data_IF_995727590012
#
_entry.id   IF_995727590012
#
_cell.length_a   1.000
_cell.length_b   1.000
_cell.length_c   1.000
_cell.angle_alpha   90.00
_cell.angle_beta   90.00
_cell.angle_gamma   90.00
#
_symmetry.space_group_name_H-M   'P 1'
#
loop_
_entity.id
_entity.type
_entity.pdbx_description
1 polymer ?
#
# COMPACT_ATOMS: atom_id res chain seq x y z
N UNK A 1 37.55 -8.21 1.74
CA UNK A 1 37.38 -6.97 1.53
C UNK A 1 36.53 -5.98 1.25
N UNK A 2 36.12 -5.28 2.70
CA UNK A 2 35.50 -4.23 3.16
C UNK A 2 34.03 -4.57 2.76
N UNK A 3 33.16 -5.79 3.43
CA UNK A 3 32.09 -5.63 3.78
C UNK A 3 31.69 -4.27 4.72
N UNK A 4 32.34 -3.52 5.71
CA UNK A 4 32.13 -2.99 6.85
C UNK A 4 32.34 -1.41 6.27
N UNK A 5 32.16 -0.65 5.57
CA UNK A 5 32.32 0.33 4.62
C UNK A 5 30.99 0.43 4.38
N UNK A 6 30.51 0.20 3.75
CA UNK A 6 29.11 0.14 3.43
C UNK A 6 27.89 0.15 4.81
N UNK A 7 28.44 0.11 5.15
CA UNK A 7 27.88 0.28 7.07
C UNK A 7 27.68 1.38 7.55
N UNK A 8 28.89 1.89 7.67
CA UNK A 8 29.17 2.92 8.26
C UNK A 8 28.73 4.08 7.67
N UNK A 9 28.99 4.52 6.07
CA UNK A 9 28.13 5.38 5.54
C UNK A 9 26.71 5.12 5.81
N UNK A 10 26.10 4.02 5.53
CA UNK A 10 24.69 3.98 5.64
C UNK A 10 24.18 4.66 7.54
N UNK A 11 25.34 4.45 8.01
CA UNK A 11 24.69 4.72 9.09
C UNK A 11 24.79 6.04 9.49
N UNK A 12 25.65 6.34 8.82
CA UNK A 12 26.02 8.26 9.03
C UNK A 12 24.74 9.19 8.13
N UNK A 13 24.20 8.41 6.76
CA UNK A 13 23.28 9.01 5.98
C UNK A 13 21.88 8.60 7.56
N UNK A 14 21.46 7.58 7.82
CA UNK A 14 20.32 8.10 8.52
C UNK A 14 20.76 8.68 9.85
N UNK A 15 22.13 8.75 10.67
CA UNK A 15 22.18 10.02 11.20
C UNK A 15 21.63 11.70 11.27
N UNK A 16 21.80 11.61 9.78
CA UNK A 16 21.71 12.78 9.15
C UNK A 16 20.67 12.89 8.85
N UNK A 17 19.93 11.97 8.37
CA UNK A 17 18.43 12.49 7.72
C UNK A 17 17.55 12.28 9.45
N UNK A 18 18.37 11.81 10.52
CA UNK A 18 17.41 12.14 11.87
C UNK A 18 17.59 13.78 12.71
N UNK A 19 18.67 13.80 12.11
CA UNK A 19 19.21 15.76 12.55
C UNK A 19 18.16 16.68 11.58
N UNK A 20 18.08 15.99 10.37
CA UNK A 20 17.24 17.20 9.47
C UNK A 20 15.56 16.59 9.52
N UNK A 21 15.32 15.83 9.80
CA UNK A 21 13.95 15.50 10.56
C UNK A 21 13.66 16.14 11.70
N UNK A 22 14.45 16.21 12.73
CA UNK A 22 14.44 16.74 13.75
C UNK A 22 13.67 18.85 13.68
N UNK A 23 14.60 19.00 12.60
CA UNK A 23 14.76 20.44 12.07
C UNK A 23 13.42 20.82 11.52
N UNK A 24 12.95 19.93 10.35
CA UNK A 24 11.66 20.12 9.59
C UNK A 24 10.87 19.50 10.75
N UNK A 25 10.60 19.09 11.68
CA UNK A 25 9.44 18.97 12.55
C UNK A 25 9.12 20.13 13.07
N UNK A 26 10.57 20.86 13.66
CA UNK A 26 10.26 21.94 14.42
C UNK A 26 10.11 23.30 13.40
N UNK A 27 10.13 22.91 12.43
CA UNK A 27 9.82 24.27 11.03
C UNK A 27 9.10 24.11 10.32
N UNK A 28 8.97 22.85 10.06
CA UNK A 28 7.53 22.86 8.93
C UNK A 28 6.40 23.11 9.53
N UNK A 29 5.11 23.75 8.69
CA UNK A 29 3.95 24.16 9.25
C UNK A 29 3.06 22.48 8.65
N UNK A 30 4.09 21.96 7.75
CA UNK A 30 3.25 21.26 6.48
C UNK A 30 4.24 19.75 6.89
N UNK A 31 3.92 18.44 7.27
CA UNK A 31 4.39 17.24 7.33
C UNK A 31 4.15 16.47 5.46
N UNK A 32 4.90 15.90 5.15
CA UNK A 32 4.54 15.52 4.00
C UNK A 32 5.46 13.73 4.47
N UNK A 33 4.65 12.79 5.08
CA UNK A 33 5.08 11.47 5.18
C UNK A 33 5.13 10.55 4.20
N UNK A 34 5.66 9.74 3.41
CA UNK A 34 5.47 8.10 3.15
C UNK A 34 5.46 8.28 1.59
N UNK A 35 5.98 9.94 1.38
CA UNK A 35 5.40 9.61 -0.62
C UNK A 35 6.59 9.37 -1.22
N UNK A 36 5.92 8.89 -2.15
CA UNK A 36 7.11 8.22 -3.21
C UNK A 36 6.53 9.12 -4.75
N UNK A 37 6.84 10.59 -4.30
CA UNK A 37 7.15 11.74 -5.29
C UNK A 37 8.29 11.16 -5.88
N UNK A 38 8.66 11.56 -7.06
CA UNK A 38 9.96 11.71 -7.99
C UNK A 38 10.72 13.28 -7.37
N UNK A 39 11.84 12.66 -7.26
CA UNK A 39 12.86 13.94 -6.57
C UNK A 39 13.15 15.09 -6.98
N UNK A 40 12.47 15.36 -7.77
CA UNK A 40 12.42 16.66 -8.39
C UNK A 40 11.21 17.14 -8.28
N UNK A 41 10.07 16.81 -8.08
CA UNK A 41 8.68 16.76 -8.07
C UNK A 41 8.33 17.09 -6.39
N UNK A 42 8.79 16.38 -5.48
CA UNK A 42 9.07 16.59 -4.26
C UNK A 42 9.71 17.62 -3.30
N UNK A 43 10.52 18.12 -4.62
CA UNK A 43 11.73 19.81 -4.38
C UNK A 43 10.80 20.73 -4.69
N UNK A 44 10.01 20.21 -5.90
CA UNK A 44 9.24 21.39 -6.27
C UNK A 44 8.31 22.01 -5.10
N UNK A 45 7.66 20.85 -4.56
CA UNK A 45 6.72 21.05 -3.72
C UNK A 45 7.17 21.82 -2.24
N UNK A 46 8.36 20.92 -1.74
CA UNK A 46 9.08 21.69 -0.88
C UNK A 46 9.36 23.12 -0.85
N UNK A 47 9.43 23.66 -2.00
CA UNK A 47 9.98 25.34 -2.25
C UNK A 47 8.81 25.75 -2.04
N UNK A 48 7.65 25.37 -3.41
CA UNK A 48 6.37 26.22 -2.97
C UNK A 48 5.75 26.48 -1.98
N UNK A 49 5.54 25.42 -0.57
CA UNK A 49 4.94 25.31 0.23
C UNK A 49 6.02 25.97 1.80
N UNK A 50 7.20 26.06 1.05
CA UNK A 50 8.60 26.69 1.93
C UNK A 50 8.77 25.51 3.16
N UNK A 51 8.83 24.54 2.76
CA UNK A 51 9.36 23.60 3.38
C UNK A 51 10.48 22.90 3.42
N UNK A 52 11.14 22.58 5.01
CA UNK A 52 12.57 21.59 4.58
C UNK A 52 12.42 20.23 4.18
N UNK A 53 13.04 19.81 2.96
CA UNK A 53 12.95 18.53 2.03
C UNK A 53 13.31 17.07 3.28
N UNK A 54 12.52 16.78 3.64
CA UNK A 54 13.29 15.38 4.52
C UNK A 54 12.32 14.48 4.40
N UNK A 55 12.56 13.08 4.87
CA UNK A 55 11.95 12.19 4.43
C UNK A 55 11.70 11.26 6.72
N UNK A 56 10.41 11.79 6.80
CA UNK A 56 9.98 11.59 7.80
C UNK A 56 10.04 10.15 8.72
N UNK A 57 9.55 8.80 7.20
CA UNK A 57 9.55 7.80 7.84
C UNK A 57 10.98 7.00 8.91
N UNK A 58 11.86 7.66 8.53
CA UNK A 58 12.84 7.34 9.32
C UNK A 58 13.00 7.70 11.01
N UNK A 59 11.92 8.95 11.02
CA UNK A 59 12.36 9.09 12.32
C UNK A 59 11.12 8.46 13.23
N UNK A 60 10.38 8.28 12.57
CA UNK A 60 9.18 7.29 13.51
C UNK A 60 9.92 5.78 13.38
N UNK A 61 11.02 5.42 12.88
CA UNK A 61 11.71 4.00 13.54
C UNK A 61 12.58 3.82 14.48
N UNK A 62 12.08 4.06 15.51
CA UNK A 62 12.52 3.81 17.08
C UNK A 62 12.10 2.68 17.84
N UNK A 63 12.54 2.09 18.48
CA UNK A 63 12.59 1.49 19.73
C UNK A 63 12.31 2.01 21.34
N UNK A 64 11.67 1.56 21.98
CA UNK A 64 11.71 1.69 23.35
C UNK A 64 12.35 0.69 24.50
N UNK A 65 12.77 1.03 24.97
CA UNK A 65 13.13 -0.24 26.10
C UNK A 65 12.36 -0.49 26.62
N UNK A 66 12.15 -2.10 26.86
CA UNK A 66 10.80 -2.39 27.69
C UNK A 66 10.91 -2.10 29.41
N UNK A 67 10.10 -1.93 30.24
CA UNK A 67 10.12 -2.00 31.29
C UNK A 67 9.45 -2.96 31.98
N UNK A 68 10.32 -3.95 32.18
CA UNK A 68 9.86 -5.13 32.41
C UNK A 68 8.90 -5.39 33.73
N UNK A 69 9.43 -4.70 34.62
CA UNK A 69 8.25 -4.93 35.66
C UNK A 69 6.82 -4.79 35.88
N UNK A 70 6.37 -3.52 34.46
CA UNK A 70 5.30 -2.95 34.50
C UNK A 70 4.58 -3.59 33.43
N UNK A 71 4.69 -5.23 32.73
CA UNK A 71 4.74 -5.68 31.47
C UNK A 71 3.42 -6.43 32.51
N UNK A 72 3.30 -7.52 33.33
CA UNK A 72 2.53 -8.24 33.73
C UNK A 72 1.48 -7.15 34.39
N UNK A 73 1.69 -6.47 35.23
CA UNK A 73 0.40 -5.68 36.17
C UNK A 73 -0.38 -5.40 35.00
N UNK A 74 -0.06 -4.50 33.72
CA UNK A 74 -0.74 -3.98 32.69
C UNK A 74 -1.24 -4.83 31.80
N UNK A 75 -1.31 -5.99 31.36
CA UNK A 75 -2.03 -7.11 30.40
C UNK A 75 -3.32 -7.60 31.77
N UNK A 76 -2.50 -8.08 32.92
CA UNK A 76 -3.81 -8.61 34.21
C UNK A 76 -4.49 -7.60 34.49
N UNK A 77 -4.73 -6.09 34.45
CA UNK A 77 -5.67 -5.67 34.52
C UNK A 77 -6.51 -4.90 33.29
N UNK A 78 -5.58 -5.16 31.74
CA UNK A 78 -6.66 -5.04 30.79
C UNK A 78 -7.53 -6.57 30.98
N UNK A 79 -6.90 -8.04 31.14
CA UNK A 79 -7.84 -9.24 31.93
C UNK A 79 -8.68 -8.90 32.61
N UNK A 80 -8.59 -8.43 33.20
CA UNK A 80 -9.71 -8.44 34.73
C UNK A 80 -10.72 -7.05 33.97
N UNK A 81 -10.51 -5.98 33.53
CA UNK A 81 -11.31 -4.72 32.84
C UNK A 81 -12.27 -6.11 31.55
N UNK A 82 -11.63 -6.44 30.83
CA UNK A 82 -12.07 -7.34 30.09
C UNK A 82 -13.49 -8.32 29.86
N UNK A 83 -12.85 -8.94 31.19
CA UNK A 83 -13.58 -10.40 31.62
C UNK A 83 -15.07 -9.64 32.66
N UNK A 84 -14.72 -8.01 32.98
CA UNK A 84 -16.38 -7.96 33.13
C UNK A 84 -17.34 -6.92 32.04
N UNK A 85 -17.03 -7.74 31.10
CA UNK A 85 -17.98 -6.70 29.31
C UNK A 85 -18.84 -8.31 29.76
N UNK A 86 -20.02 -7.86 29.88
CA UNK A 86 -21.24 -8.52 29.85
C UNK A 86 -21.27 -8.66 28.02
N UNK A 87 -21.23 -9.56 27.37
CA UNK A 87 -21.33 -10.13 26.17
C UNK A 87 -22.05 -11.19 26.02
N UNK A 88 -23.45 -11.54 25.44
CA UNK A 88 -23.83 -13.24 25.09
C UNK A 88 -23.10 -13.71 24.06
N UNK A 89 -22.56 -13.08 22.83
CA UNK A 89 -21.85 -14.27 21.93
C UNK A 89 -20.36 -14.56 22.18
N UNK A 90 -20.53 -15.65 22.33
CA UNK A 90 -19.24 -16.55 22.66
C UNK A 90 -18.17 -16.18 22.08
N UNK A 91 -17.63 -16.18 20.59
CA UNK A 91 -17.03 -15.69 19.87
C UNK A 91 -16.36 -14.81 20.39
N UNK A 92 -17.38 -13.12 20.53
CA UNK A 92 -16.92 -12.51 21.17
C UNK A 92 -15.87 -12.52 22.03
N UNK A 93 -16.98 -13.25 23.32
CA UNK A 93 -16.11 -13.96 24.65
C UNK A 93 -14.84 -14.68 24.56
N UNK A 94 -14.73 -15.21 23.58
CA UNK A 94 -13.49 -15.84 23.22
C UNK A 94 -12.29 -14.67 22.96
N UNK A 95 -12.53 -14.19 22.00
CA UNK A 95 -11.69 -13.09 21.94
C UNK A 95 -11.30 -12.05 22.93
N UNK A 96 -12.30 -11.59 23.51
CA UNK A 96 -12.07 -10.57 24.79
C UNK A 96 -11.16 -11.36 25.88
N UNK A 97 -11.50 -12.61 25.95
CA UNK A 97 -10.41 -13.29 27.19
C UNK A 97 -9.05 -13.62 26.86
N UNK A 98 -8.43 -13.40 25.01
CA UNK A 98 -7.40 -13.52 24.72
C UNK A 98 -6.80 -12.31 24.20
N UNK A 99 -7.97 -11.26 24.01
CA UNK A 99 -7.09 -10.00 23.48
C UNK A 99 -5.82 -9.50 24.43
N UNK A 100 -5.76 -9.48 25.83
CA UNK A 100 -5.12 -9.39 26.92
C UNK A 100 -3.72 -9.98 26.63
N UNK A 101 -3.45 -10.88 25.72
CA UNK A 101 -2.30 -11.70 25.24
C UNK A 101 -1.92 -11.22 23.99
N UNK A 102 -2.85 -11.03 22.97
CA UNK A 102 -2.56 -10.56 21.51
C UNK A 102 -2.18 -9.16 21.40
N UNK A 103 -2.63 -8.49 21.76
CA UNK A 103 -2.92 -6.39 21.94
C UNK A 103 -1.24 -6.24 21.98
N UNK A 104 -0.58 -5.65 20.96
CA UNK A 104 0.56 -5.04 20.31
C UNK A 104 1.34 -4.44 21.76
N UNK A 105 2.65 -4.52 21.58
CA UNK A 105 3.14 -3.90 23.06
C UNK A 105 3.44 -2.70 23.31
N UNK A 106 3.08 -2.25 21.53
CA UNK A 106 3.19 -0.52 21.11
C UNK A 106 2.16 0.15 21.95
N UNK A 107 0.80 -0.52 22.00
CA UNK A 107 -0.77 -0.06 22.26
C UNK A 107 -0.80 -0.43 23.92
N UNK A 108 -0.11 -1.11 24.43
CA UNK A 108 0.25 -1.41 26.09
C UNK A 108 1.35 -0.84 26.85
N UNK A 109 2.22 -1.93 27.09
CA UNK A 109 3.47 -2.14 27.92
C UNK A 109 4.29 -1.01 27.05
N UNK A 110 4.28 -0.67 26.62
CA UNK A 110 5.72 0.95 25.73
C UNK A 110 4.72 2.22 25.18
N UNK A 111 3.30 2.21 25.65
CA UNK A 111 2.53 3.20 24.82
C UNK A 111 3.19 4.43 25.18
N UNK A 112 3.08 4.46 26.74
CA UNK A 112 3.62 6.16 27.98
C UNK A 112 4.74 6.07 26.94
N UNK A 113 5.88 5.17 27.13
CA UNK A 113 7.35 5.75 26.75
C UNK A 113 7.31 6.26 25.64
N UNK A 114 6.50 5.60 24.28
CA UNK A 114 6.68 5.86 22.82
C UNK A 114 6.32 7.49 22.83
N UNK A 115 4.89 7.23 23.43
CA UNK A 115 3.80 8.83 23.70
C UNK A 115 4.80 10.05 24.18
N UNK A 116 6.10 9.28 25.41
CA UNK A 116 6.84 10.68 26.17
C UNK A 116 8.14 10.76 24.63
N UNK A 117 8.29 10.51 24.60
CA UNK A 117 9.25 10.27 23.25
C UNK A 117 8.67 11.06 21.85
N UNK A 118 7.61 11.11 21.35
CA UNK A 118 6.64 11.39 20.25
C UNK A 118 6.39 12.86 20.56
N UNK A 119 5.51 13.15 22.20
CA UNK A 119 5.49 14.63 22.58
C UNK A 119 5.77 15.88 21.98
N UNK A 120 7.50 15.76 22.24
CA UNK A 120 8.32 16.89 22.18
C UNK A 120 7.86 17.70 20.63
N UNK A 121 7.70 16.76 19.51
CA UNK A 121 7.27 16.74 17.97
C UNK A 121 5.64 16.72 17.77
N UNK A 122 4.69 16.43 18.47
CA UNK A 122 3.51 16.85 18.34
C UNK A 122 3.28 18.38 18.15
N UNK A 123 3.44 18.94 17.63
CA UNK A 123 3.00 20.23 18.04
C UNK A 123 1.93 20.51 17.18
N UNK A 124 1.79 21.77 17.40
CA UNK A 124 -0.03 22.07 15.92
C UNK A 124 0.72 22.08 14.67
N UNK A 125 0.84 21.28 13.65
CA UNK A 125 0.57 21.30 12.58
C UNK A 125 -0.39 22.06 11.56
N UNK A 126 0.11 22.59 10.59
CA UNK A 126 -1.45 23.36 9.77
C UNK A 126 -1.86 21.93 9.04
N UNK A 127 -1.12 20.84 8.47
CA UNK A 127 -1.46 19.89 7.57
C UNK A 127 -0.55 18.34 7.65
N UNK A 128 -0.93 17.16 8.29
CA UNK A 128 -0.14 16.49 7.98
C UNK A 128 -0.36 15.85 7.03
N UNK A 129 0.22 14.98 5.92
CA UNK A 129 -0.19 14.40 4.83
C UNK A 129 0.69 12.87 5.04
N UNK A 130 -0.11 11.61 5.05
CA UNK A 130 0.54 10.41 4.87
C UNK A 130 -0.02 9.19 4.01
N UNK A 131 0.75 8.41 3.29
CA UNK A 131 0.51 7.61 2.93
C UNK A 131 0.15 6.16 3.15
N UNK A 132 1.83 5.31 3.90
CA UNK A 132 1.95 4.59 4.11
C UNK A 132 2.21 4.47 5.39
N UNK A 133 2.75 5.15 6.25
CA UNK A 133 3.48 5.60 7.78
C UNK A 133 2.12 5.24 8.56
N UNK A 134 0.57 5.74 8.12
CA UNK A 134 -0.39 4.86 9.14
C UNK A 134 -0.65 3.92 9.37
N UNK A 135 -0.24 3.24 8.11
CA UNK A 135 -0.71 1.45 8.03
C UNK A 135 0.33 0.70 8.89
N UNK A 136 1.38 0.97 8.78
CA UNK A 136 2.95 0.41 9.02
C UNK A 136 3.65 0.48 10.00
N UNK A 137 3.16 2.05 10.70
CA UNK A 137 4.25 2.37 11.82
C UNK A 137 3.12 3.26 13.37
N UNK A 138 3.21 2.04 13.94
CA UNK A 138 2.78 2.76 15.40
C UNK A 138 2.77 3.89 16.20
N UNK A 139 4.42 3.96 15.89
CA UNK A 139 5.02 5.58 16.29
C UNK A 139 4.08 6.58 15.55
N UNK A 140 3.68 6.46 14.71
CA UNK A 140 3.71 7.49 13.63
C UNK A 140 1.99 7.64 14.19
N UNK A 141 1.03 6.37 14.48
CA UNK A 141 -0.26 6.64 14.38
C UNK A 141 -0.50 7.42 15.80
N UNK A 142 0.30 6.83 16.87
CA UNK A 142 -0.03 7.81 18.05
C UNK A 142 0.68 9.13 17.81
N UNK A 143 1.87 9.25 17.12
CA UNK A 143 1.64 11.29 16.73
C UNK A 143 0.98 11.82 16.00
N UNK A 144 0.11 11.29 14.57
CA UNK A 144 -1.31 11.60 14.45
C UNK A 144 -2.25 11.92 15.67
N UNK A 145 -2.31 11.00 16.57
CA UNK A 145 -3.51 11.29 17.86
C UNK A 145 -3.15 12.34 18.74
N UNK A 146 -2.25 12.54 19.09
CA UNK A 146 -1.64 13.52 19.88
C UNK A 146 -1.47 15.02 19.07
N UNK A 147 -1.08 15.02 17.48
CA UNK A 147 -1.08 16.26 16.71
C UNK A 147 -2.57 16.58 16.71
N UNK A 148 -3.47 15.60 16.48
CA UNK A 148 -5.04 16.01 16.34
C UNK A 148 -5.37 16.28 17.58
N UNK A 149 -5.17 16.31 18.49
CA UNK A 149 -5.86 16.67 20.02
C UNK A 149 -5.31 18.43 20.15
N UNK A 150 -3.92 19.08 19.80
CA UNK A 150 -3.43 20.29 19.09
C UNK A 150 -4.28 20.53 17.99
N UNK A 151 -4.90 19.93 17.56
CA UNK A 151 -5.56 20.86 16.67
C UNK A 151 -5.05 20.70 15.05
N UNK A 152 -4.26 20.17 14.67
CA UNK A 152 -3.49 19.53 13.42
C UNK A 152 -4.20 18.92 12.34
N UNK A 153 -4.58 19.18 11.01
CA UNK A 153 -5.60 18.38 10.50
C UNK A 153 -4.66 17.12 9.20
N UNK A 154 -4.79 15.84 9.69
CA UNK A 154 -4.39 14.84 9.17
C UNK A 154 -5.17 14.70 7.71
N UNK A 155 -4.51 14.41 6.45
CA UNK A 155 -5.17 14.11 5.13
C UNK A 155 -4.19 12.67 5.01
N UNK A 156 -5.11 11.99 4.46
CA UNK A 156 -5.03 10.06 3.85
C UNK A 156 -4.83 10.50 2.74
N UNK A 157 -3.56 9.88 2.21
CA UNK A 157 -3.52 9.77 0.50
C UNK A 157 -3.75 8.47 0.37
N UNK A 158 -4.51 7.65 0.00
CA UNK A 158 -4.11 6.39 -0.55
C UNK A 158 -3.70 5.89 -1.57
N UNK A 159 -2.95 4.77 -0.87
CA UNK A 159 -1.68 4.50 -1.36
C UNK A 159 -2.04 2.93 -2.30
N UNK A 160 -1.84 3.36 -4.37
CA UNK A 160 -2.40 2.32 -4.89
C UNK A 160 -3.84 2.41 -4.97
N UNK A 161 -4.12 1.65 -6.26
CA UNK A 161 -5.47 1.69 -6.78
C UNK A 161 -6.40 0.41 -6.52
N UNK A 162 -5.60 0.01 -5.94
CA UNK A 162 -6.59 -1.41 -5.47
C UNK A 162 -7.92 -1.24 -4.41
N UNK A 163 -7.79 -0.19 -3.46
CA UNK A 163 -8.78 -0.08 -2.47
C UNK A 163 -9.92 0.14 -3.13
N UNK A 164 -10.40 -0.02 -4.28
CA UNK A 164 -11.53 0.17 -4.91
C UNK A 164 -11.91 -1.03 -5.30
N UNK A 165 -11.76 -1.73 -5.84
CA UNK A 165 -12.42 -3.27 -5.52
C UNK A 165 -12.21 -4.14 -4.86
N UNK A 166 -11.66 -3.51 -3.53
CA UNK A 166 -11.41 -4.79 -2.65
C UNK A 166 -12.17 -3.80 -0.95
N UNK A 167 -12.49 -4.84 -0.44
CA UNK A 167 -13.26 -4.97 0.35
C UNK A 167 -12.19 -4.99 2.08
N UNK A 168 -11.41 -3.64 2.09
CA UNK A 168 -10.34 -3.64 3.16
C UNK A 168 -11.05 -3.08 4.21
N UNK A 169 -11.30 -3.78 5.70
CA UNK A 169 -11.75 -2.66 6.64
C UNK A 169 -10.65 -2.47 7.71
N UNK A 170 -9.62 -2.90 6.87
CA UNK A 170 -8.26 -2.02 7.67
C UNK A 170 -8.05 -0.87 7.25
N UNK A 171 -8.55 -0.59 6.17
CA UNK A 171 -8.49 0.94 5.34
C UNK A 171 -10.06 2.27 6.62
N UNK A 172 -11.00 1.25 6.56
CA UNK A 172 -11.86 2.00 7.03
C UNK A 172 -11.16 2.74 8.24
N UNK A 173 -10.56 2.51 9.25
CA UNK A 173 -9.77 3.03 10.35
C UNK A 173 -9.13 4.59 9.80
N UNK A 174 -8.61 3.73 8.90
CA UNK A 174 -7.48 5.60 8.33
C UNK A 174 -8.62 6.36 7.93
N UNK A 175 -9.44 5.85 6.93
CA UNK A 175 -10.55 6.86 6.28
C UNK A 175 -11.52 7.59 7.87
N UNK A 176 -12.06 7.10 8.22
CA UNK A 176 -12.21 7.34 9.82
C UNK A 176 -11.35 8.59 10.70
N UNK A 177 -10.26 8.46 10.82
CA UNK A 177 -9.28 8.96 11.91
C UNK A 177 -8.77 10.38 10.77
N UNK A 178 -9.07 10.52 8.97
CA UNK A 178 -8.36 11.51 8.42
C UNK A 178 -9.50 12.81 8.33
N UNK A 179 -9.18 13.70 8.28
CA UNK A 179 -9.78 14.87 8.29
C UNK A 179 -10.12 15.22 6.73
N UNK A 180 -9.75 14.33 5.45
CA UNK A 180 -9.90 14.52 4.34
C UNK A 180 -9.14 12.98 3.32
N UNK A 181 -9.41 12.68 2.80
CA UNK A 181 -8.76 11.49 2.04
C UNK A 181 -8.25 11.84 0.47
N UNK A 182 -6.99 11.83 0.32
CA UNK A 182 -6.72 11.98 -1.70
C UNK A 182 -7.03 10.97 -2.33
N UNK A 183 -8.06 10.56 -3.03
CA UNK A 183 -8.13 9.16 -3.65
C UNK A 183 -7.46 9.33 -5.29
N UNK A 184 -7.85 8.46 -6.22
CA UNK A 184 -7.14 8.60 -7.55
C UNK A 184 -7.83 8.91 -8.14
N UNK A 185 -9.22 8.43 -8.25
CA UNK A 185 -10.38 8.94 -9.05
C UNK A 185 -11.79 8.79 -8.35
N UNK A 186 -12.83 9.51 -8.25
CA UNK A 186 -14.07 9.55 -7.63
C UNK A 186 -14.78 8.32 -7.75
N UNK A 187 -14.79 7.46 -9.12
CA UNK A 187 -15.41 6.22 -9.16
C UNK A 187 -14.80 5.45 -8.41
N UNK A 188 -13.31 5.68 -7.69
CA UNK A 188 -13.03 4.91 -6.81
C UNK A 188 -13.20 5.14 -4.70
N UNK A 189 -14.41 5.85 -4.98
CA UNK A 189 -14.48 6.17 -3.46
C UNK A 189 -15.25 4.85 -3.02
N UNK A 190 -14.36 4.52 -1.77
CA UNK A 190 -15.32 3.30 -1.05
C UNK A 190 -16.20 4.14 0.04
N UNK A 191 -17.33 4.70 -0.33
CA UNK A 191 -18.53 5.04 0.31
C UNK A 191 -19.28 3.98 1.27
N UNK A 192 -18.82 4.12 2.29
CA UNK A 192 -19.43 3.01 3.40
C UNK A 192 -20.92 3.89 3.14
N UNK A 193 -20.94 5.46 3.73
CA UNK A 193 -22.31 6.16 3.87
C UNK A 193 -21.96 7.03 3.10
N UNK A 194 -23.15 7.72 2.39
CA UNK A 194 -23.08 9.28 1.27
C UNK A 194 -22.90 10.39 1.82
N UNK A 195 -23.00 10.48 3.13
CA UNK A 195 -22.70 11.54 4.12
C UNK A 195 -21.13 11.70 4.18
N UNK A 196 -20.16 10.87 3.76
CA UNK A 196 -18.74 11.13 4.08
C UNK A 196 -18.47 11.48 2.55
N UNK A 197 -18.38 11.57 1.53
CA UNK A 197 -18.37 11.68 -0.01
C UNK A 197 -17.40 13.61 0.19
N UNK A 198 -17.83 13.96 0.88
CA UNK A 198 -17.89 15.47 1.00
C UNK A 198 -16.08 15.97 1.75
N UNK A 199 -15.46 14.80 2.40
CA UNK A 199 -14.13 14.99 2.69
C UNK A 199 -13.15 14.08 1.19
N UNK A 200 -13.22 14.10 0.69
CA UNK A 200 -12.32 13.27 -0.71
C UNK A 200 -12.31 14.31 -1.28
N UNK A 201 -11.03 13.98 -1.89
CA UNK A 201 -10.64 14.82 -2.73
C UNK A 201 -9.85 13.98 -3.92
N UNK A 202 -10.36 14.08 -4.84
CA UNK A 202 -10.03 13.71 -6.38
C UNK A 202 -8.97 14.04 -6.83
N UNK A 203 -7.85 12.97 -7.02
CA UNK A 203 -6.80 13.71 -8.15
C UNK A 203 -7.11 12.55 -8.97
N UNK A 204 -6.26 12.78 -10.55
CA UNK A 204 -6.62 12.59 -11.65
C UNK A 204 -5.46 11.36 -12.01
N UNK A 205 -4.65 11.85 -11.11
CA UNK A 205 -3.28 10.97 -10.74
C UNK A 205 -2.76 10.28 -9.24
N UNK A 206 -2.78 9.07 -9.42
CA UNK A 206 -1.84 9.10 -7.22
C UNK A 206 -0.55 9.76 -7.78
N UNK A 207 -0.28 10.67 -6.56
CA UNK A 207 1.10 11.52 -6.46
C UNK A 207 1.97 10.73 -6.38
N UNK A 208 1.68 9.49 -6.57
CA UNK A 208 3.03 8.04 -6.42
C UNK A 208 3.09 7.81 -8.40
N UNK A 209 2.48 8.07 -9.33
CA UNK A 209 2.68 7.95 -10.62
C UNK A 209 3.66 8.84 -11.23
N UNK A 210 4.50 8.50 -11.43
CA UNK A 210 5.84 9.56 -12.16
C UNK A 210 4.79 10.44 -13.71
N UNK A 211 4.85 11.27 -14.02
CA UNK A 211 4.45 12.00 -14.76
C UNK A 211 4.80 11.35 -16.44
N UNK A 212 4.77 10.34 -16.45
CA UNK A 212 4.65 9.92 -17.79
C UNK A 212 4.27 10.82 -19.52
N UNK A 213 4.92 11.89 -19.87
CA UNK A 213 4.29 12.57 -20.75
C UNK A 213 4.20 11.14 -21.79
N UNK A 214 3.62 10.09 -22.12
CA UNK A 214 3.04 9.70 -23.51
C UNK A 214 3.40 10.28 -24.39
N UNK A 215 4.85 10.76 -25.14
CA UNK A 215 4.66 11.23 -26.65
C UNK A 215 4.10 10.38 -27.23
N UNK A 216 3.79 10.60 -28.14
CA UNK A 216 2.61 10.10 -29.09
C UNK A 216 3.81 8.83 -30.44
N UNK A 217 4.60 8.82 -29.77
CA UNK A 217 5.84 7.75 -29.93
C UNK A 217 5.70 6.39 -29.80
N UNK A 218 5.63 5.24 -30.69
CA UNK A 218 5.72 4.57 -30.86
C UNK A 218 5.31 3.07 -29.85
N UNK A 219 4.12 2.73 -29.39
CA UNK A 219 3.42 2.07 -28.72
C UNK A 219 4.35 0.88 -28.84
N UNK A 220 5.32 0.09 -28.17
CA UNK A 220 5.60 -1.26 -28.04
C UNK A 220 5.28 -2.36 -28.73
N UNK A 221 6.08 -3.09 -29.23
CA UNK A 221 5.24 -4.38 -29.48
C UNK A 221 4.62 -5.73 -28.61
N UNK A 222 5.15 -5.31 -27.67
CA UNK A 222 4.93 -6.61 -26.07
C UNK A 222 3.89 -6.75 -25.60
N UNK A 223 3.34 -7.99 -25.69
CA UNK A 223 1.98 -8.30 -25.15
C UNK A 223 2.18 -8.83 -23.48
N UNK A 224 2.12 -7.24 -22.51
CA UNK A 224 2.60 -8.11 -20.98
C UNK A 224 1.93 -8.54 -20.28
N UNK A 225 1.65 -9.50 -19.95
CA UNK A 225 1.16 -10.42 -18.81
C UNK A 225 1.57 -9.92 -17.20
N UNK A 226 0.92 -9.35 -16.04
CA UNK A 226 1.16 -8.68 -14.92
C UNK A 226 -0.10 -9.92 -14.15
N UNK A 227 0.95 -10.81 -13.68
CA UNK A 227 0.11 -11.96 -13.20
C UNK A 227 0.10 -11.36 -11.57
N UNK A 228 -0.89 -11.95 -10.45
CA UNK A 228 -1.29 -11.87 -8.94
C UNK A 228 0.16 -12.80 -8.81
N UNK A 229 0.23 -12.06 -7.87
CA UNK A 229 1.36 -13.54 -6.96
C UNK A 229 0.64 -12.77 -5.95
N UNK A 230 0.53 -14.10 -4.48
CA UNK A 230 -0.21 -14.15 -3.29
C UNK A 230 1.66 -14.86 -2.56
N UNK A 231 1.47 -14.32 -1.16
CA UNK A 231 2.36 -14.80 -0.65
C UNK A 231 2.16 -16.38 -0.23
N UNK A 232 3.01 -16.93 0.11
CA UNK A 232 3.24 -18.13 0.05
C UNK A 232 2.37 -18.63 1.53
N UNK A 233 2.58 -17.72 2.59
CA UNK A 233 1.76 -18.05 3.62
C UNK A 233 0.48 -16.51 3.92
N UNK A 234 -0.52 -17.10 4.09
CA UNK A 234 -1.56 -15.63 4.32
C UNK A 234 -1.00 -15.21 6.09
N UNK A 235 -0.59 -14.00 5.21
CA UNK A 235 -0.32 -12.87 6.45
C UNK A 235 -1.72 -12.00 6.89
N UNK A 236 -2.54 -12.40 5.77
CA UNK A 236 -3.85 -11.54 5.97
C UNK A 236 -4.67 -12.09 5.56
N UNK A 237 -6.10 -12.75 6.00
CA UNK A 237 -7.56 -12.90 5.48
C UNK A 237 -8.38 -12.25 4.49
N UNK A 238 -7.50 -11.07 3.86
CA UNK A 238 -8.46 -10.00 3.32
C UNK A 238 -7.53 -9.74 1.74
N UNK A 239 -5.68 -10.77 1.87
CA UNK A 239 -5.71 -11.16 0.23
C UNK A 239 -6.24 -11.89 -0.71
N UNK A 240 -6.82 -11.23 -1.99
CA UNK A 240 -7.22 -12.14 -3.13
C UNK A 240 -6.29 -13.58 -3.34
N UNK A 241 -7.06 -14.42 -3.81
CA UNK A 241 -6.25 -15.80 -3.57
C UNK A 241 -5.56 -16.20 -2.33
N UNK A 242 -6.76 -17.44 -2.31
CA UNK A 242 -5.81 -18.44 -0.95
C UNK A 242 -4.54 -18.87 -1.67
N UNK A 243 -3.84 -19.82 -0.92
CA UNK A 243 -2.40 -20.45 -1.06
C UNK A 243 -3.28 -21.49 -1.91
N UNK A 244 -4.15 -22.22 -1.88
CA UNK A 244 -5.05 -23.04 -2.74
C UNK A 244 -5.55 -22.83 -3.86
N UNK A 245 -6.21 -21.60 -4.16
CA UNK A 245 -6.18 -21.13 -5.32
C UNK A 245 -5.53 -20.71 -6.36
N UNK A 246 -3.59 -20.83 -5.40
CA UNK A 246 -2.61 -20.36 -6.54
C UNK A 246 -2.45 -21.31 -7.90
N UNK A 247 -2.62 -22.27 -7.31
CA UNK A 247 -2.10 -23.52 -8.64
C UNK A 247 -3.09 -23.68 -9.53
N UNK A 248 -4.88 -23.28 -9.34
CA UNK A 248 -5.55 -23.19 -10.19
C UNK A 248 -5.28 -22.12 -10.85
N UNK A 249 -4.88 -21.00 -10.38
CA UNK A 249 -5.16 -19.60 -11.08
C UNK A 249 -4.04 -19.47 -12.09
N UNK A 250 -2.85 -20.36 -11.53
CA UNK A 250 -1.35 -20.78 -12.42
C UNK A 250 -1.70 -21.46 -13.73
N UNK A 251 -2.34 -22.48 -13.34
CA UNK A 251 -2.82 -23.81 -14.26
C UNK A 251 -3.73 -22.87 -15.24
N UNK A 252 -4.59 -22.00 -14.93
CA UNK A 252 -6.15 -21.65 -15.76
C UNK A 252 -5.31 -20.09 -16.57
N UNK A 253 -4.30 -19.31 -16.18
CA UNK A 253 -3.46 -18.17 -16.52
C UNK A 253 -2.82 -19.22 -17.96
N UNK A 254 -1.90 -20.64 -17.68
CA UNK A 254 -1.30 -21.30 -18.62
C UNK A 254 -1.86 -21.57 -19.54
N UNK A 255 -3.39 -22.03 -19.54
CA UNK A 255 -4.19 -22.26 -20.47
C UNK A 255 -4.58 -21.13 -21.16
N UNK A 256 -4.71 -20.10 -20.52
CA UNK A 256 -5.50 -18.99 -21.75
C UNK A 256 -4.21 -18.34 -22.39
N UNK A 257 -3.00 -18.27 -21.92
CA UNK A 257 -1.99 -18.04 -22.67
C UNK A 257 -1.48 -19.04 -24.03
N UNK A 258 -1.85 -20.76 -23.78
CA UNK A 258 -1.57 -21.49 -24.70
C UNK A 258 -2.83 -21.54 -25.95
N UNK A 259 -4.28 -20.70 -25.58
CA UNK A 259 -5.25 -20.29 -26.37
C UNK A 259 -4.81 -18.70 -27.61
N UNK A 260 -3.59 -18.16 -27.10
CA UNK A 260 -3.29 -17.27 -27.99
C UNK A 260 -3.06 -17.46 -29.09
N UNK A 261 -3.00 -16.92 -30.16
CA UNK A 261 -1.94 -17.02 -31.38
C UNK A 261 -0.79 -16.67 -31.66
N UNK A 262 -0.17 -17.86 -32.10
CA UNK A 262 1.38 -17.74 -31.58
C UNK A 262 1.88 -16.31 -32.38
N UNK A 263 1.16 -15.90 -33.22
CA UNK A 263 1.92 -14.45 -33.06
C UNK A 263 2.01 -13.45 -32.21
N UNK A 264 0.70 -13.21 -31.22
CA UNK A 264 0.42 -12.87 -29.98
C UNK A 264 1.33 -13.57 -28.91
N UNK A 265 1.44 -14.81 -29.14
CA UNK A 265 2.42 -15.68 -27.48
C UNK A 265 3.68 -15.65 -28.14
N UNK A 266 4.28 -15.07 -29.16
CA UNK A 266 5.85 -14.77 -29.31
C UNK A 266 6.53 -13.72 -28.49
N UNK A 267 5.15 -12.52 -28.48
CA UNK A 267 5.52 -11.07 -28.03
C UNK A 267 4.68 -11.37 -26.41
N UNK A 268 4.34 -12.01 -26.02
CA UNK A 268 4.25 -12.65 -24.01
C UNK A 268 5.47 -12.12 -23.91
N UNK A 269 5.42 -11.22 -22.42
CA UNK A 269 6.75 -10.51 -21.69
C UNK A 269 5.73 -10.88 -20.42
N UNK A 270 6.18 -11.75 -19.25
CA UNK A 270 5.44 -11.99 -17.54
C UNK A 270 6.02 -10.74 -16.86
N UNK A 271 5.52 -9.74 -16.50
CA UNK A 271 6.09 -8.84 -15.41
C UNK A 271 5.57 -9.50 -14.08
N UNK A 272 6.79 -10.23 -13.14
CA UNK A 272 6.89 -10.48 -12.20
C UNK A 272 7.81 -10.31 -11.19
N UNK A 273 6.98 -11.12 -9.75
CA UNK A 273 8.15 -10.67 -8.73
C UNK A 273 9.25 -11.78 -8.46
N UNK A 274 10.27 -11.47 -8.39
CA UNK A 274 10.96 -12.50 -8.27
C UNK A 274 11.69 -12.83 -6.87
N UNK A 275 11.85 -14.20 -6.79
CA UNK A 275 11.25 -14.87 -5.35
C UNK A 275 10.45 -14.73 -4.15
N UNK A 276 9.17 -14.40 -5.52
CA UNK A 276 8.24 -14.53 -4.11
C UNK A 276 7.24 -15.42 -4.23
N UNK A 277 6.34 -15.51 -3.21
CA UNK A 277 5.16 -16.42 -3.40
C UNK A 277 5.96 -17.92 -3.44
N UNK A 278 4.90 -18.18 -4.57
CA UNK A 278 5.06 -19.61 -5.28
C UNK A 278 6.30 -19.49 -6.59
N UNK A 279 6.82 -18.40 -6.64
CA UNK A 279 7.87 -18.46 -7.27
C UNK A 279 7.37 -18.23 -8.72
N UNK A 280 6.96 -17.72 -9.57
CA UNK A 280 6.32 -17.49 -10.48
C UNK A 280 6.63 -17.30 -11.19
N UNK A 281 8.12 -16.48 -11.47
CA UNK A 281 9.65 -16.03 -12.28
C UNK A 281 10.08 -16.90 -12.36
N UNK A 282 10.41 -18.18 -11.81
CA UNK A 282 11.02 -19.91 -11.69
C UNK A 282 10.07 -20.23 -12.78
N UNK A 283 8.55 -20.68 -12.97
CA UNK A 283 8.02 -21.27 -13.04
C UNK A 283 7.56 -20.93 -14.98
N UNK A 284 7.30 -19.69 -14.55
CA UNK A 284 7.36 -18.98 -16.14
C UNK A 284 8.43 -19.40 -17.40
N UNK A 285 9.58 -19.29 -16.56
CA UNK A 285 10.97 -18.83 -17.08
C UNK A 285 11.24 -20.32 -17.56
N UNK A 286 11.29 -21.51 -16.74
CA UNK A 286 11.04 -22.97 -17.40
C UNK A 286 10.19 -23.22 -18.61
N UNK A 287 8.94 -22.61 -18.14
CA UNK A 287 7.82 -22.91 -19.58
C UNK A 287 8.09 -21.81 -20.49
N UNK A 288 8.28 -20.95 -20.73
CA UNK A 288 8.70 -19.90 -21.51
C UNK A 288 10.13 -19.36 -22.34
N UNK A 289 10.75 -19.56 -20.99
CA UNK A 289 12.58 -19.04 -21.04
C UNK A 289 12.60 -17.31 -20.72
N UNK A 290 13.72 -17.49 -19.95
CA UNK A 290 14.03 -16.29 -18.89
C UNK A 290 14.18 -15.22 -19.82
N UNK A 291 14.46 -14.90 -21.44
CA UNK A 291 13.97 -13.37 -21.92
C UNK A 291 12.93 -13.10 -21.65
N UNK A 292 11.62 -13.84 -21.64
CA UNK A 292 10.42 -13.20 -21.19
C UNK A 292 9.92 -12.80 -19.96
N UNK A 293 11.01 -13.21 -19.37
CA UNK A 293 10.60 -12.94 -17.84
C UNK A 293 11.05 -11.42 -17.62
N UNK A 294 10.12 -10.44 -17.54
CA UNK A 294 10.12 -9.19 -16.66
C UNK A 294 10.31 -9.00 -15.13
N UNK A 295 11.37 -9.13 -14.80
CA UNK A 295 11.79 -9.08 -13.48
C UNK A 295 11.30 -7.61 -12.42
N UNK A 296 10.34 -7.38 -11.57
CA UNK A 296 10.84 -6.16 -10.88
C UNK A 296 11.64 -6.04 -10.22
N UNK A 297 12.24 -4.91 -10.62
CA UNK A 297 13.19 -4.27 -10.23
C UNK A 297 13.29 -2.55 -9.75
N UNK A 298 14.08 -2.15 -9.26
CA UNK A 298 14.41 -0.62 -9.37
C UNK A 298 14.82 0.38 -10.84
N UNK A 299 15.85 -0.86 -11.40
CA UNK A 299 16.37 -0.48 -12.72
C UNK A 299 15.03 -0.80 -13.63
N UNK A 300 14.36 -1.31 -13.96
CA UNK A 300 13.25 -1.78 -14.54
C UNK A 300 11.72 -1.49 -14.12
N UNK A 301 11.20 0.00 -13.85
CA UNK A 301 10.21 0.66 -13.23
C UNK A 301 8.92 0.37 -14.41
N UNK A 302 7.82 -0.10 -13.41
CA UNK A 302 6.36 -0.37 -14.15
C UNK A 302 6.09 0.66 -15.86
N UNK A 303 6.80 2.29 -15.70
CA UNK A 303 6.83 3.23 -16.38
C UNK A 303 7.36 2.65 -17.78
N UNK A 304 8.34 2.20 -17.31
CA UNK A 304 9.24 1.56 -18.65
C UNK A 304 8.29 0.40 -19.79
N UNK A 305 7.63 -0.31 -18.98
CA UNK A 305 6.86 -1.98 -19.15
C UNK A 305 5.71 -0.91 -19.99
N UNK A 306 5.33 -0.18 -19.70
CA UNK A 306 3.65 0.51 -20.07
C UNK A 306 4.36 1.15 -21.40
N UNK A 307 5.02 1.31 -21.38
CA UNK A 307 5.75 2.26 -22.57
C UNK A 307 5.99 1.46 -24.22
N UNK A 308 6.58 -0.06 -23.42
CA UNK A 308 6.89 -1.19 -23.85
C UNK A 308 5.58 -2.16 -24.94
N UNK A 309 4.65 -1.82 -24.15
CA UNK A 309 3.48 -3.10 -24.21
C UNK A 309 2.60 -2.39 -25.37
N UNK A 310 2.31 -3.21 -26.29
CA UNK A 310 0.99 -2.85 -27.04
C UNK A 310 0.34 -3.29 -26.30
N UNK A 311 -0.12 -4.35 -25.79
CA UNK A 311 -1.06 -4.99 -24.94
C UNK A 311 -0.97 -5.02 -22.97
N UNK A 312 -1.58 -5.23 -22.27
CA UNK A 312 -1.49 -5.31 -21.06
C UNK A 312 -2.70 -6.73 -20.76
N UNK A 313 -2.41 -7.65 -20.26
CA UNK A 313 -2.90 -8.42 -19.85
C UNK A 313 -3.32 -8.43 -18.25
N UNK A 314 -3.60 -8.07 -17.37
CA UNK A 314 -3.95 -7.92 -15.60
C UNK A 314 -4.62 -9.02 -15.58
N UNK A 315 -3.91 -9.58 -14.10
CA UNK A 315 -4.60 -10.60 -13.68
C UNK A 315 -5.27 -10.50 -12.23
N UNK A 316 -5.18 -9.03 -11.69
CA UNK A 316 -5.66 -8.35 -11.10
C UNK A 316 -5.78 -7.35 -10.92
N UNK A 317 -7.48 -6.50 -10.03
CA UNK A 317 -8.06 -5.15 -10.37
C UNK A 317 -7.12 -4.54 -9.16
N UNK A 318 -5.77 -4.33 -9.16
CA UNK A 318 -4.99 -3.09 -8.05
C UNK A 318 -4.34 -2.08 -8.92
N UNK A 319 -2.76 -1.73 -8.56
CA UNK A 319 -2.74 -0.45 -8.80
C UNK A 319 -1.97 -0.47 -10.34
N UNK A 320 -1.68 -1.75 -10.97
CA UNK A 320 -1.14 -1.81 -12.33
C UNK A 320 -1.96 -1.81 -13.00
N UNK A 321 -3.21 -2.59 -12.86
CA UNK A 321 -4.06 -2.27 -13.81
C UNK A 321 -4.57 -0.24 -14.32
N UNK A 322 -5.00 0.18 -13.01
CA UNK A 322 -5.05 1.17 -12.79
C UNK A 322 -4.13 1.94 -13.52
N UNK A 323 -3.51 2.18 -13.18
CA UNK A 323 -2.19 2.95 -13.92
C UNK A 323 -2.05 2.83 -15.70
N UNK A 324 -2.34 1.54 -16.23
CA UNK A 324 -2.31 0.80 -17.51
C UNK A 324 -3.38 1.58 -18.40
N UNK A 325 -4.74 1.35 -17.24
CA UNK A 325 -6.05 2.10 -17.97
C UNK A 325 -5.97 3.76 -17.72
N UNK A 326 -5.29 4.66 -17.09
CA UNK A 326 -4.71 5.91 -16.94
C UNK A 326 -3.75 6.28 -17.88
N UNK A 327 -2.67 5.74 -18.29
CA UNK A 327 -1.93 5.60 -19.63
C UNK A 327 -2.94 5.57 -20.94
N UNK A 328 -3.85 5.01 -20.78
CA UNK A 328 -4.56 4.72 -22.26
C UNK A 328 -3.86 3.68 -23.40
N UNK A 329 -3.46 2.57 -22.03
CA UNK A 329 -2.52 1.53 -23.10
C UNK A 329 -3.71 0.28 -23.35
N UNK A 330 -4.05 0.17 -24.34
CA UNK A 330 -4.88 -1.51 -24.43
C UNK A 330 -5.00 -2.19 -23.41
N UNK A 331 -5.63 -2.32 -22.20
CA UNK A 331 -5.77 -3.40 -21.11
C UNK A 331 -7.02 -4.38 -21.43
N UNK A 332 -6.53 -5.50 -20.77
CA UNK A 332 -7.94 -6.63 -20.55
C UNK A 332 -7.05 -7.19 -19.24
N UNK A 333 -8.36 -7.16 -18.22
CA UNK A 333 -8.79 -7.69 -17.47
C UNK A 333 -8.85 -9.24 -17.06
N UNK A 334 -8.42 -10.02 -16.55
CA UNK A 334 -8.62 -11.30 -16.39
C UNK A 334 -8.78 -11.51 -14.77
N UNK A 335 -10.07 -12.04 -14.18
CA UNK A 335 -9.97 -12.15 -12.57
C UNK A 335 -11.53 -12.65 -12.71
N UNK A 336 -11.05 -13.78 -11.51
CA UNK A 336 -12.26 -14.73 -10.57
C UNK A 336 -13.01 -13.98 -9.77
N UNK A 337 -14.08 -13.53 -9.79
CA UNK A 337 -15.04 -12.85 -9.24
C UNK A 337 -15.04 -13.56 -7.59
N UNK A 338 -14.82 -15.11 -7.28
CA UNK A 338 -15.30 -15.80 -6.29
C UNK A 338 -13.47 -15.89 -5.62
N UNK A 339 -12.38 -15.15 -6.14
CA UNK A 339 -11.49 -14.78 -5.62
C UNK A 339 -11.24 -13.68 -5.27
N UNK A 340 -11.95 -12.58 -5.59
CA UNK A 340 -12.40 -11.11 -4.77
C UNK A 340 -12.96 -11.04 -4.44
N UNK A 341 -13.20 -9.86 -3.36
CA UNK A 341 -14.35 -9.17 -2.29
C UNK A 341 -14.60 -8.06 -2.93
N UNK A 342 -15.51 -7.93 -3.51
CA UNK A 342 -15.75 -6.63 -4.14
C UNK A 342 -16.61 -5.80 -3.38
N UNK A 343 -16.46 -4.56 -2.92
CA UNK A 343 -17.78 -3.49 -2.35
C UNK A 343 -18.97 -3.06 -3.81
N UNK A 344 -19.84 -3.04 -3.11
CA UNK A 344 -21.18 -2.91 -4.37
C UNK A 344 -20.60 -2.26 -5.44
N UNK A 345 -19.90 -0.42 -4.94
CA UNK A 345 -19.51 -0.05 -5.91
C UNK A 345 -18.47 -0.42 -7.13
N UNK A 346 -17.58 -1.49 -6.50
CA UNK A 346 -16.66 -2.17 -7.31
C UNK A 346 -17.69 -2.87 -8.44
N UNK A 347 -18.26 -3.61 -7.80
CA UNK A 347 -18.93 -5.02 -9.05
C UNK A 347 -19.72 -3.78 -10.06
N UNK A 348 -20.42 -2.61 -9.80
CA UNK A 348 -20.83 -1.61 -10.58
C UNK A 348 -19.99 -1.30 -11.91
N UNK A 349 -18.75 -1.17 -11.16
CA UNK A 349 -17.70 -0.85 -12.17
C UNK A 349 -16.93 -2.15 -12.91
N UNK A 350 -17.16 -3.05 -12.06
CA UNK A 350 -16.51 -4.17 -13.09
C UNK A 350 -18.04 -4.81 -14.18
N UNK A 351 -18.82 -4.70 -14.10
CA UNK A 351 -20.01 -4.59 -14.71
C UNK A 351 -19.65 -3.75 -16.23
N UNK A 352 -19.11 -2.70 -16.03
CA UNK A 352 -18.96 -1.82 -17.06
C UNK A 352 -17.78 -2.62 -18.17
N UNK A 353 -17.21 -2.57 -17.10
CA UNK A 353 -15.46 -3.31 -17.65
C UNK A 353 -16.20 -4.29 -18.45
N UNK A 354 -16.89 -4.81 -18.43
CA UNK A 354 -17.20 -6.51 -18.72
C UNK A 354 -17.86 -6.08 -20.06
N UNK A 355 -18.74 -5.07 -19.86
CA UNK A 355 -19.74 -4.37 -20.93
C UNK A 355 -18.71 -4.25 -22.14
N UNK A 356 -17.72 -3.41 -21.60
CA UNK A 356 -16.98 -2.83 -22.74
C UNK A 356 -15.70 -3.81 -23.29
N UNK A 357 -16.17 -5.32 -22.53
CA UNK A 357 -15.24 -6.29 -22.79
C UNK A 357 -13.22 -5.81 -22.37
N UNK A 358 -13.10 -4.99 -21.43
CA UNK A 358 -12.20 -5.01 -20.91
C UNK A 358 -11.78 -5.82 -19.59
N UNK A 359 -13.10 -6.04 -18.93
CA UNK A 359 -12.84 -7.19 -18.01
C UNK A 359 -13.63 -8.68 -18.50
N UNK A 360 -12.89 -9.77 -17.47
CA UNK A 360 -13.64 -11.39 -17.86
C UNK A 360 -13.39 -12.01 -16.44
N UNK A 361 -14.16 -12.55 -16.56
CA UNK A 361 -14.55 -13.96 -15.47
C UNK A 361 -14.32 -14.97 -15.91
#
# INVERSE_FOLDING_TARGET
>A
FDVNSGNLFKQLIRQIDKIISKHAFKYNKIILDSFSFPKKEFLKICLRCKLFPCKYTNFFNFSVKEDSLSKENKRIKLKNLLLKVDIKDKFIQFLLSNLHKDIPKSYLENFDSIKKKILPFAKKKKIILSMHSICDNDNFKIYIAETKKVGSKYIYVVHGGGLTFKFETRFDFFEKVSNKIIRWAKSWSICWDDKEQNQDIYADLSPTLPTIKLKDSKIGNDCTVISHQSQRYVGAFMQASTPEQEIDFFNELMQFIDTLNPEIKSKVKFRVKANFGYNYAKRFSEIFGEKEIDKLSINNPFSKVLLNSKLIIATYPLTVFSEAMHFNIPTILIIKKNQWLFSKTALDTFEVLKKNRIAFD
#
